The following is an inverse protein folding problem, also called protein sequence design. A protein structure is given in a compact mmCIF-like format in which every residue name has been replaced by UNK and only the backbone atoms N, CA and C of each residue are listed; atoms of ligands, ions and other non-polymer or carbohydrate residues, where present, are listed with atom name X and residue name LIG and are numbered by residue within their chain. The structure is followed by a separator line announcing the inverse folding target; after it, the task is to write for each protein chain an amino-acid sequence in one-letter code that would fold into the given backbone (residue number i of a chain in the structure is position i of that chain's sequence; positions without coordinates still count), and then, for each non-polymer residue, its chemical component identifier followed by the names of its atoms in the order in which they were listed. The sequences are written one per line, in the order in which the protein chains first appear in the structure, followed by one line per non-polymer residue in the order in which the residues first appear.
data_IF_719352984192
#
_entry.id   IF_719352984192
#
_cell.length_a   1.000
_cell.length_b   1.000
_cell.length_c   1.000
_cell.angle_alpha   90.00
_cell.angle_beta   90.00
_cell.angle_gamma   90.00
#
_symmetry.space_group_name_H-M   'P 1'
#
loop_
_entity.id
_entity.type
_entity.pdbx_description
1 polymer ?
#
# COMPACT_ATOMS: atom_id res chain seq x y z
N UNK A 1 -28.01 -52.18 -16.98
CA UNK A 1 -27.24 -50.84 -16.99
C UNK A 1 -26.05 -51.04 -18.06
N UNK A 2 -25.87 -50.83 -19.39
CA UNK A 2 -24.40 -51.15 -20.76
C UNK A 2 -23.44 -50.70 -19.66
N UNK A 3 -22.18 -51.43 -20.13
CA UNK A 3 -20.75 -51.02 -19.46
C UNK A 3 -20.54 -49.86 -20.00
N UNK A 4 -21.06 -49.85 -21.36
CA UNK A 4 -20.27 -48.59 -22.03
C UNK A 4 -20.82 -47.49 -21.05
N UNK A 5 -21.96 -47.58 -20.89
CA UNK A 5 -23.09 -46.60 -19.98
C UNK A 5 -22.03 -46.10 -19.10
N UNK A 6 -22.12 -47.26 -17.60
CA UNK A 6 -21.05 -47.50 -16.85
C UNK A 6 -19.58 -46.43 -17.20
N UNK A 7 -18.96 -46.53 -17.98
CA UNK A 7 -17.81 -45.86 -18.08
C UNK A 7 -17.65 -44.74 -18.66
N UNK A 8 -19.15 -44.42 -19.46
CA UNK A 8 -19.12 -42.52 -19.62
C UNK A 8 -19.60 -41.93 -18.56
N UNK A 9 -19.89 -42.68 -17.78
CA UNK A 9 -20.54 -41.78 -16.65
C UNK A 9 -19.26 -41.70 -15.19
N UNK A 10 -18.19 -42.62 -15.40
CA UNK A 10 -17.54 -42.41 -14.41
C UNK A 10 -16.54 -42.02 -15.39
N UNK A 11 -16.06 -41.57 -16.27
CA UNK A 11 -15.19 -40.54 -16.65
C UNK A 11 -15.54 -38.98 -16.93
N UNK A 12 -16.66 -39.16 -16.78
CA UNK A 12 -17.70 -37.21 -16.51
C UNK A 12 -17.67 -36.90 -15.32
N UNK A 13 -17.81 -37.60 -14.32
CA UNK A 13 -17.86 -37.88 -12.90
C UNK A 13 -16.04 -37.40 -12.34
N UNK A 14 -15.34 -38.07 -13.13
CA UNK A 14 -13.60 -37.92 -12.94
C UNK A 14 -13.36 -36.33 -13.54
N UNK A 15 -13.81 -36.14 -14.54
CA UNK A 15 -13.60 -34.88 -15.22
C UNK A 15 -14.48 -33.51 -14.38
N UNK A 16 -15.73 -33.84 -13.74
CA UNK A 16 -16.39 -32.79 -13.06
C UNK A 16 -15.80 -33.28 -11.86
N UNK A 17 -15.27 -33.94 -11.23
CA UNK A 17 -14.03 -33.96 -9.66
C UNK A 17 -12.51 -33.25 -10.24
N UNK A 18 -12.24 -33.05 -11.04
CA UNK A 18 -10.98 -32.23 -11.34
C UNK A 18 -10.96 -30.75 -12.19
N UNK A 19 -12.06 -30.75 -12.29
CA UNK A 19 -12.73 -29.14 -13.22
C UNK A 19 -12.49 -27.94 -12.20
N UNK A 20 -12.60 -27.95 -11.33
CA UNK A 20 -12.08 -27.42 -10.00
C UNK A 20 -10.59 -26.90 -9.46
N UNK A 21 -9.73 -27.50 -10.16
CA UNK A 21 -8.33 -26.95 -9.73
C UNK A 21 -7.25 -27.26 -10.65
N UNK A 22 -7.34 -26.57 -11.47
CA UNK A 22 -6.30 -26.35 -12.79
C UNK A 22 -5.13 -25.63 -11.88
N UNK A 23 -4.39 -25.87 -10.70
CA UNK A 23 -3.65 -25.70 -9.94
C UNK A 23 -2.67 -24.23 -10.78
N UNK A 24 -1.93 -25.22 -12.01
CA UNK A 24 -1.28 -24.95 -12.90
C UNK A 24 -1.91 -23.87 -13.99
N UNK A 25 -3.54 -23.55 -13.99
CA UNK A 25 -3.74 -22.00 -14.85
C UNK A 25 -3.93 -21.08 -14.03
N UNK A 26 -4.51 -21.52 -12.25
CA UNK A 26 -4.11 -20.33 -11.34
C UNK A 26 -2.63 -19.51 -10.77
N UNK A 27 -1.90 -20.59 -10.96
CA UNK A 27 -0.42 -20.43 -10.87
C UNK A 27 0.05 -19.24 -11.93
N UNK A 28 -0.04 -19.96 -13.32
CA UNK A 28 0.12 -18.89 -14.48
C UNK A 28 -0.54 -17.72 -14.21
N UNK A 29 -1.62 -17.60 -13.81
CA UNK A 29 -2.46 -16.34 -13.86
C UNK A 29 -1.74 -15.36 -12.91
N UNK A 30 -1.55 -15.86 -11.67
CA UNK A 30 -1.18 -15.20 -10.60
C UNK A 30 0.28 -14.59 -10.98
N UNK A 31 1.46 -15.82 -11.64
CA UNK A 31 2.67 -14.73 -11.69
C UNK A 31 2.54 -13.79 -13.23
N UNK A 32 1.22 -14.17 -13.58
CA UNK A 32 1.34 -13.00 -15.12
C UNK A 32 1.16 -11.74 -14.02
N UNK A 33 -0.12 -11.75 -13.37
CA UNK A 33 -0.45 -10.43 -12.31
C UNK A 33 0.60 -10.03 -11.92
N UNK A 34 1.38 -10.98 -11.10
CA UNK A 34 2.30 -10.19 -10.10
C UNK A 34 3.66 -9.14 -10.86
N UNK A 35 3.87 -10.20 -12.29
CA UNK A 35 4.94 -9.08 -13.22
C UNK A 35 4.36 -8.29 -13.65
N UNK A 36 3.58 -7.67 -14.04
CA UNK A 36 2.85 -6.70 -14.41
C UNK A 36 2.22 -5.96 -13.54
N UNK A 37 2.02 -6.16 -12.34
CA UNK A 37 1.55 -5.32 -11.10
C UNK A 37 3.28 -4.48 -10.98
N UNK A 38 4.00 -5.49 -10.45
CA UNK A 38 5.57 -4.98 -9.81
C UNK A 38 5.80 -4.35 -11.05
N UNK A 39 6.14 -4.16 -12.61
CA UNK A 39 6.22 -3.45 -13.71
C UNK A 39 5.90 -1.97 -13.49
N UNK A 40 4.36 -2.09 -13.46
CA UNK A 40 3.52 -0.94 -13.36
C UNK A 40 3.65 0.23 -12.32
N UNK A 41 3.39 -0.77 -10.94
CA UNK A 41 2.88 -0.04 -9.92
C UNK A 41 3.75 -0.24 -8.73
N UNK A 42 5.08 -0.94 -8.78
CA UNK A 42 5.96 -1.06 -8.17
C UNK A 42 5.42 -2.29 -7.07
N UNK A 43 6.47 -3.02 -6.01
CA UNK A 43 5.88 -3.44 -5.28
C UNK A 43 4.59 -2.96 -4.48
N UNK A 44 3.31 -4.01 -4.32
CA UNK A 44 2.35 -3.41 -3.11
C UNK A 44 2.92 -3.49 -1.93
N UNK A 45 3.25 -2.20 -1.39
CA UNK A 45 4.01 -2.44 -0.32
C UNK A 45 2.60 -1.88 0.64
N UNK A 46 2.20 -2.97 1.80
CA UNK A 46 1.19 -3.09 2.65
C UNK A 46 1.11 -2.10 3.15
N UNK A 47 0.57 -0.49 3.46
CA UNK A 47 1.05 0.24 4.43
C UNK A 47 1.50 -0.33 5.93
N UNK A 48 2.65 -0.42 6.36
CA UNK A 48 2.65 -1.18 7.98
C UNK A 48 1.60 0.05 8.64
N UNK A 49 0.97 -1.00 9.33
CA UNK A 49 -0.35 -0.10 10.05
C UNK A 49 0.61 -0.07 11.37
N UNK A 50 0.50 1.48 11.55
CA UNK A 50 1.84 1.76 12.61
C UNK A 50 0.52 2.67 13.75
N UNK A 51 0.55 2.05 14.77
CA UNK A 51 -0.35 3.03 15.78
C UNK A 51 0.11 4.40 16.01
N UNK A 52 -0.38 5.16 16.18
CA UNK A 52 -0.09 6.64 16.62
C UNK A 52 -0.53 7.40 17.67
N UNK A 53 0.21 7.01 19.01
CA UNK A 53 -0.63 7.69 19.83
C UNK A 53 -0.78 9.54 19.83
N UNK A 54 -2.03 9.90 19.01
CA UNK A 54 -2.04 11.35 18.44
C UNK A 54 -3.00 11.74 20.13
N UNK A 55 -2.53 12.54 20.80
CA UNK A 55 -2.80 13.47 21.34
C UNK A 55 -3.23 15.09 20.75
N UNK A 56 -4.18 15.37 20.78
CA UNK A 56 -4.25 16.88 20.28
C UNK A 56 -4.11 18.17 21.04
N UNK A 57 -3.43 17.76 22.27
CA UNK A 57 -3.47 18.78 23.34
C UNK A 57 -1.54 18.75 23.14
N UNK A 58 -0.93 17.94 23.30
CA UNK A 58 0.72 17.77 23.17
C UNK A 58 0.86 18.52 21.37
N UNK A 59 -0.22 18.27 20.68
CA UNK A 59 0.41 19.17 19.39
C UNK A 59 0.52 20.97 20.08
N UNK A 60 -0.88 21.73 20.77
CA UNK A 60 -1.06 22.59 20.62
C UNK A 60 0.50 23.29 21.64
N UNK A 61 0.62 22.15 22.67
CA UNK A 61 2.06 22.63 23.43
C UNK A 61 3.21 22.80 22.98
N UNK A 62 3.56 21.97 22.36
CA UNK A 62 4.61 21.72 20.97
C UNK A 62 5.13 22.92 20.13
N UNK A 63 4.03 23.55 19.39
CA UNK A 63 3.66 24.90 18.82
C UNK A 63 4.38 25.97 20.08
N UNK A 64 3.54 25.80 20.89
CA UNK A 64 4.16 27.14 21.82
C UNK A 64 5.50 27.17 22.30
N UNK A 65 6.02 26.18 22.37
CA UNK A 65 7.19 25.77 23.09
C UNK A 65 8.13 26.15 21.55
N UNK A 66 7.73 25.41 20.88
CA UNK A 66 8.83 25.75 19.53
C UNK A 66 8.50 27.28 19.15
N UNK A 67 7.57 28.10 19.04
CA UNK A 67 7.77 29.27 18.99
C UNK A 67 8.62 29.85 19.95
N UNK A 68 8.15 29.79 21.18
CA UNK A 68 8.86 30.20 22.22
C UNK A 68 10.76 30.03 22.11
N UNK A 69 11.25 29.20 21.63
CA UNK A 69 12.44 28.57 21.26
C UNK A 69 12.90 28.96 20.32
N UNK A 70 12.29 29.37 19.39
CA UNK A 70 12.95 29.56 17.48
C UNK A 70 12.19 31.33 17.53
N UNK A 71 11.60 31.96 18.62
CA UNK A 71 11.29 33.48 17.91
C UNK A 71 10.36 33.65 16.71
N UNK A 72 10.48 34.58 16.09
CA UNK A 72 9.95 34.75 15.34
C UNK A 72 9.92 34.36 13.49
N UNK A 73 11.24 33.75 13.76
CA UNK A 73 11.45 32.24 13.01
C UNK A 73 10.80 30.79 13.11
N UNK A 74 10.46 30.59 14.48
CA UNK A 74 9.37 29.94 14.52
C UNK A 74 8.01 29.89 14.57
N UNK A 75 7.43 31.01 14.31
CA UNK A 75 6.23 31.42 14.02
C UNK A 75 6.25 31.09 12.50
N UNK A 76 7.14 31.43 11.42
CA UNK A 76 7.08 31.80 9.68
C UNK A 76 7.53 30.19 10.07
N UNK A 77 8.18 29.61 10.39
CA UNK A 77 8.20 28.28 10.05
C UNK A 77 6.99 26.85 10.28
N UNK A 78 6.38 27.72 11.20
CA UNK A 78 5.23 26.89 11.50
C UNK A 78 4.29 27.60 10.13
N UNK A 79 3.64 28.58 10.10
CA UNK A 79 2.97 28.80 9.15
C UNK A 79 3.47 28.13 8.10
N UNK A 80 4.56 27.98 7.52
CA UNK A 80 5.19 27.44 6.18
C UNK A 80 4.83 25.96 6.08
N UNK A 81 5.06 25.37 7.07
CA UNK A 81 4.24 24.16 7.08
C UNK A 81 3.15 24.11 7.34
N UNK A 82 2.48 24.43 7.72
CA UNK A 82 0.77 24.34 7.75
C UNK A 82 0.14 25.45 6.13
N UNK A 83 1.04 25.81 5.38
CA UNK A 83 0.41 26.15 3.86
C UNK A 83 1.04 25.11 2.86
N UNK A 84 2.16 24.33 3.58
CA UNK A 84 2.56 23.48 2.77
C UNK A 84 4.08 24.32 1.52
N UNK A 85 4.45 25.29 2.50
CA UNK A 85 5.65 26.44 1.30
C UNK A 85 6.87 25.56 1.28
N UNK A 86 7.57 25.11 0.27
CA UNK A 86 9.20 24.97 0.80
C UNK A 86 9.57 23.01 1.40
N UNK A 87 8.21 22.70 1.53
CA UNK A 87 8.61 20.98 1.41
C UNK A 87 8.09 20.50 0.30
N UNK A 88 9.23 19.51 -0.59
CA UNK A 88 8.95 18.11 -1.05
C UNK A 88 8.50 17.23 -0.32
N UNK A 89 7.66 16.47 -0.52
CA UNK A 89 7.75 15.20 -0.25
C UNK A 89 8.80 13.96 -0.57
N UNK A 90 9.19 13.50 0.38
CA UNK A 90 8.77 13.26 1.42
C UNK A 90 9.40 14.07 2.30
N UNK A 91 8.76 14.56 3.85
CA UNK A 91 9.11 15.69 4.61
C UNK A 91 10.57 15.78 5.44
N UNK A 92 11.29 14.87 4.82
CA UNK A 92 12.82 14.40 5.29
C UNK A 92 13.70 15.28 4.20
N UNK A 93 12.91 15.78 3.22
CA UNK A 93 13.74 16.36 2.26
C UNK A 93 13.52 18.14 2.17
N UNK A 94 14.19 18.82 2.37
CA UNK A 94 14.55 20.42 2.63
C UNK A 94 14.94 20.72 0.94
N UNK A 95 13.83 21.69 0.30
CA UNK A 95 13.81 21.78 -0.94
C UNK A 95 15.08 22.87 -0.80
N UNK A 96 15.69 22.36 -1.60
CA UNK A 96 17.06 23.31 -2.53
C UNK A 96 16.95 24.44 -3.01
N UNK A 97 17.50 25.84 -2.23
CA UNK A 97 17.15 26.61 -3.09
C UNK A 97 17.45 27.10 -3.91
N UNK A 98 17.47 26.67 -5.66
CA UNK A 98 18.19 27.56 -6.79
C UNK A 98 18.06 29.22 -6.82
N UNK A 99 19.59 28.90 -6.50
CA UNK A 99 19.65 30.72 -6.65
C UNK A 99 19.45 31.12 -7.99
#
# INVERSE_FOLDING_TARGET
MNLIIRSIILSTLFLIINNGKNEFAEATFNFITDFIQYNIAGIPVIHQETEWNFDPEIGKKRRVRYEMENGYRGEKAIAKLGMGIGYVQPWNTLVKNKN
#
